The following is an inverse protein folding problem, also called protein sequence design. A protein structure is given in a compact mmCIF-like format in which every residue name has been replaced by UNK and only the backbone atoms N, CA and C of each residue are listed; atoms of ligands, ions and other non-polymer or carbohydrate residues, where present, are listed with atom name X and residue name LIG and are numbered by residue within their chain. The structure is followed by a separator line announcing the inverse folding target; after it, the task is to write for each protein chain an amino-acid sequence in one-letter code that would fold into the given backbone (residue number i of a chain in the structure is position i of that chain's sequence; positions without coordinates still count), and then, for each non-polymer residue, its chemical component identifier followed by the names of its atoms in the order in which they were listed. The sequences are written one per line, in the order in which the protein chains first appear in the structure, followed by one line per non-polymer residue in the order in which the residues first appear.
data_IF_813670716575
#
_entry.id   IF_813670716575
#
_cell.length_a   1.000
_cell.length_b   1.000
_cell.length_c   1.000
_cell.angle_alpha   90.00
_cell.angle_beta   90.00
_cell.angle_gamma   90.00
#
_symmetry.space_group_name_H-M   'P 1'
#
loop_
_entity.id
_entity.type
_entity.pdbx_description
1 polymer ?
#
# COMPACT_ATOMS: atom_id res chain seq x y z
N UNK A 1 76.17 -2.48 33.29
CA UNK A 1 75.02 -1.46 33.06
C UNK A 1 73.30 -2.40 31.88
N UNK A 2 73.29 -3.02 32.22
CA UNK A 2 72.21 -3.21 31.68
C UNK A 2 70.36 -2.82 31.31
N UNK A 3 70.43 -2.14 30.04
CA UNK A 3 69.08 -1.65 29.49
C UNK A 3 68.33 -2.85 28.96
N UNK A 4 66.91 -2.81 29.80
CA UNK A 4 66.17 -4.07 28.97
C UNK A 4 64.85 -2.68 28.18
N UNK A 5 65.32 -3.50 26.76
CA UNK A 5 63.94 -2.91 26.26
C UNK A 5 62.95 -3.76 26.11
N UNK A 6 61.61 -2.83 26.76
CA UNK A 6 60.56 -3.83 26.70
C UNK A 6 59.86 -3.65 25.24
N UNK A 7 58.99 -4.15 24.68
CA UNK A 7 58.90 -4.30 23.67
C UNK A 7 57.23 -4.57 24.11
N UNK A 8 56.31 -3.76 23.54
CA UNK A 8 55.16 -3.83 23.73
C UNK A 8 54.02 -4.18 22.33
N UNK A 9 53.90 -5.57 22.46
CA UNK A 9 52.90 -5.59 21.54
C UNK A 9 51.46 -5.32 21.61
N UNK A 10 50.80 -4.49 20.35
CA UNK A 10 49.69 -3.71 19.97
C UNK A 10 48.82 -5.36 19.80
N UNK A 11 47.92 -5.75 20.42
CA UNK A 11 47.03 -6.30 19.52
C UNK A 11 45.68 -5.86 18.53
N UNK A 12 45.83 -6.08 17.92
CA UNK A 12 44.87 -5.27 17.00
C UNK A 12 43.53 -6.46 16.83
N UNK A 13 42.60 -5.74 17.46
CA UNK A 13 41.38 -6.61 17.16
C UNK A 13 40.30 -6.56 16.28
N UNK A 14 40.48 -7.45 15.60
CA UNK A 14 39.45 -7.48 14.17
C UNK A 14 37.86 -7.87 14.45
N UNK A 15 37.01 -6.50 14.71
CA UNK A 15 35.61 -6.85 14.97
C UNK A 15 35.13 -7.85 13.36
N UNK A 16 34.92 -8.19 13.16
CA UNK A 16 33.99 -9.20 12.03
C UNK A 16 33.05 -8.88 12.46
N UNK A 17 31.96 -7.56 11.22
CA UNK A 17 30.94 -7.50 11.47
C UNK A 17 30.13 -8.80 10.68
N UNK A 18 29.71 -9.62 10.87
CA UNK A 18 28.88 -10.05 10.63
C UNK A 18 27.71 -9.62 9.34
N UNK A 19 27.21 -9.67 8.64
CA UNK A 19 26.56 -8.72 7.88
C UNK A 19 25.22 -10.23 8.15
N UNK A 20 23.88 -10.01 8.36
CA UNK A 20 23.05 -11.28 8.98
C UNK A 20 22.23 -10.53 7.40
N UNK A 21 22.22 -11.21 6.71
CA UNK A 21 21.62 -11.59 5.22
C UNK A 21 20.14 -12.10 5.76
N UNK A 22 19.52 -11.41 6.08
CA UNK A 22 17.75 -11.52 5.86
C UNK A 22 17.62 -11.99 4.80
N UNK A 23 17.38 -13.64 4.63
CA UNK A 23 16.51 -14.01 2.95
C UNK A 23 14.99 -13.83 3.39
N UNK A 24 14.66 -12.78 3.32
CA UNK A 24 12.62 -12.86 3.23
C UNK A 24 12.32 -13.80 2.33
N UNK A 25 12.16 -15.04 2.84
CA UNK A 25 10.94 -15.59 1.77
C UNK A 25 10.07 -14.97 1.31
N UNK A 26 9.97 -14.93 -0.18
CA UNK A 26 8.79 -14.32 -0.79
C UNK A 26 7.71 -15.44 -0.76
N UNK A 27 6.97 -15.88 0.02
CA UNK A 27 6.02 -16.96 0.10
C UNK A 27 4.95 -15.87 -0.33
N UNK A 28 4.36 -16.40 -1.79
CA UNK A 28 3.40 -15.56 -2.73
C UNK A 28 2.09 -16.45 -1.60
N UNK A 29 1.24 -15.43 -0.48
CA UNK A 29 0.50 -15.79 -0.41
C UNK A 29 -1.30 -16.14 -1.60
N UNK A 30 -1.47 -17.06 -1.45
CA UNK A 30 -2.45 -17.79 -2.67
C UNK A 30 -3.67 -17.17 -2.47
N UNK A 31 -4.70 -16.17 -3.54
CA UNK A 31 -6.01 -15.76 -3.29
C UNK A 31 -6.43 -17.05 -2.64
N UNK A 32 -7.90 -16.78 -2.63
CA UNK A 32 -8.72 -17.69 -1.86
C UNK A 32 -9.56 -18.46 -3.37
N UNK A 33 -9.48 -19.64 -2.89
CA UNK A 33 -10.30 -20.49 -4.30
C UNK A 33 -11.27 -19.82 -5.41
N UNK A 34 -12.16 -18.97 -4.57
CA UNK A 34 -13.33 -18.37 -5.21
C UNK A 34 -12.85 -17.11 -5.41
N UNK A 35 -11.56 -16.50 -5.81
CA UNK A 35 -11.09 -15.16 -6.01
C UNK A 35 -12.06 -14.87 -7.56
N UNK A 36 -11.61 -15.63 -8.79
CA UNK A 36 -11.67 -15.84 -10.19
C UNK A 36 -13.46 -15.47 -10.20
N UNK A 37 -14.66 -16.75 -9.41
CA UNK A 37 -15.81 -16.44 -9.40
C UNK A 37 -16.64 -14.75 -8.70
N UNK A 38 -15.76 -14.80 -7.78
CA UNK A 38 -16.20 -13.48 -7.23
C UNK A 38 -15.82 -12.20 -7.75
N UNK A 39 -14.47 -12.16 -8.75
CA UNK A 39 -14.55 -10.97 -9.28
C UNK A 39 -15.54 -10.83 -11.02
N UNK A 40 -15.58 -12.27 -11.20
CA UNK A 40 -16.92 -12.28 -12.60
C UNK A 40 -18.36 -12.26 -12.02
N UNK A 41 -18.64 -12.21 -10.52
CA UNK A 41 -20.03 -12.43 -10.13
C UNK A 41 -20.88 -10.93 -10.97
N UNK A 42 -21.88 -11.09 -10.91
CA UNK A 42 -22.90 -10.44 -11.08
C UNK A 42 -23.34 -9.45 -10.63
N UNK A 43 -23.22 -9.47 -9.17
CA UNK A 43 -23.21 -8.37 -8.16
C UNK A 43 -22.30 -7.55 -8.42
N UNK A 44 -21.03 -7.81 -8.87
CA UNK A 44 -20.21 -6.39 -9.36
C UNK A 44 -20.58 -5.86 -10.37
N UNK A 45 -20.92 -4.45 -9.98
CA UNK A 45 -21.18 -3.59 -11.36
C UNK A 45 -20.38 -3.66 -12.85
N UNK A 46 -20.90 -3.87 -13.80
CA UNK A 46 -20.15 -3.56 -14.99
C UNK A 46 -19.01 -2.54 -15.15
N UNK A 47 -19.30 -0.94 -14.20
CA UNK A 47 -18.34 0.21 -14.15
C UNK A 47 -17.37 -0.91 -13.69
N UNK A 48 -17.24 -1.37 -12.42
CA UNK A 48 -16.46 -1.94 -11.39
C UNK A 48 -15.42 -2.67 -12.64
N UNK A 49 -16.19 -3.82 -13.06
CA UNK A 49 -15.12 -4.62 -13.53
C UNK A 49 -14.34 -3.70 -14.79
N UNK A 50 -15.06 -2.52 -15.46
CA UNK A 50 -14.28 -2.71 -16.70
C UNK A 50 -13.39 -1.57 -16.08
N UNK A 51 -12.38 -1.28 -15.19
CA UNK A 51 -11.39 -1.33 -14.65
C UNK A 51 -10.49 -2.41 -13.81
N UNK A 52 -10.93 -3.61 -14.16
CA UNK A 52 -10.11 -4.74 -13.50
C UNK A 52 -9.28 -4.88 -14.77
N UNK A 53 -9.18 -4.77 -16.00
CA UNK A 53 -8.25 -4.61 -16.95
C UNK A 53 -7.28 -3.61 -16.81
N UNK A 54 -7.32 -2.36 -16.45
CA UNK A 54 -6.47 -1.56 -16.08
C UNK A 54 -5.84 -1.45 -14.96
N UNK A 55 -6.15 -1.68 -14.03
CA UNK A 55 -6.12 -2.41 -12.55
C UNK A 55 -5.60 -3.31 -12.02
N UNK A 56 -5.23 -4.46 -13.12
CA UNK A 56 -4.50 -5.63 -13.04
C UNK A 56 -4.78 -6.43 -11.34
N UNK A 57 -6.17 -6.23 -11.23
CA UNK A 57 -5.89 -6.50 -9.48
C UNK A 57 -5.90 -8.16 -9.03
N UNK A 58 -5.69 -9.26 -9.39
CA UNK A 58 -4.63 -10.24 -8.75
C UNK A 58 -3.64 -10.49 -9.10
N UNK A 59 -2.51 -9.72 -9.95
CA UNK A 59 -1.17 -9.46 -10.44
C UNK A 59 -0.67 -8.64 -9.08
N UNK A 60 -1.76 -7.48 -9.17
CA UNK A 60 -1.13 -6.30 -7.37
C UNK A 60 -1.41 -6.94 -6.30
N UNK A 61 -2.39 -8.11 -5.79
CA UNK A 61 -2.28 -8.95 -5.16
C UNK A 61 -1.10 -9.83 -4.34
N UNK A 62 -1.27 -10.76 -5.80
CA UNK A 62 0.51 -10.86 -5.72
C UNK A 62 1.67 -10.44 -5.59
N UNK A 63 1.38 -9.56 -6.07
CA UNK A 63 3.01 -8.49 -5.86
C UNK A 63 3.08 -8.19 -4.35
N UNK A 64 1.96 -7.47 -3.79
CA UNK A 64 2.10 -7.26 -2.74
C UNK A 64 2.34 -8.01 -1.47
N UNK A 65 1.39 -9.47 -1.81
CA UNK A 65 1.24 -10.68 -1.00
C UNK A 65 0.59 -10.76 -0.15
N UNK A 66 -0.97 -9.80 -0.51
CA UNK A 66 -2.54 -10.38 0.19
C UNK A 66 -2.72 -11.61 -0.52
N UNK A 67 -3.61 -12.60 0.48
CA UNK A 67 -4.09 -13.67 -0.09
C UNK A 67 -5.20 -14.04 1.26
N UNK A 68 -5.54 -16.16 0.92
CA UNK A 68 -6.81 -15.97 1.94
C UNK A 68 -6.44 -16.15 2.95
N UNK A 69 -7.55 -16.00 3.97
CA UNK A 69 -7.26 -15.79 5.60
C UNK A 69 -6.86 -14.72 6.23
N UNK A 70 -6.14 -13.56 5.06
CA UNK A 70 -5.77 -12.31 6.02
C UNK A 70 -6.75 -11.20 6.49
N UNK A 71 -6.69 -10.81 7.50
CA UNK A 71 -7.13 -9.67 7.62
C UNK A 71 -6.38 -8.29 7.09
N UNK A 72 -6.96 -7.73 6.39
CA UNK A 72 -6.62 -6.67 5.10
C UNK A 72 -6.86 -5.34 5.46
N UNK A 73 -6.82 -4.15 5.45
CA UNK A 73 -6.81 -2.73 5.49
C UNK A 73 -7.06 -2.09 4.32
N UNK A 74 -7.99 -1.99 4.07
CA UNK A 74 -8.27 -1.04 2.60
C UNK A 74 -8.48 0.29 2.79
N UNK A 75 -7.25 1.05 2.88
CA UNK A 75 -6.77 2.73 3.43
C UNK A 75 -7.33 3.37 2.16
N UNK A 76 -8.43 4.17 2.73
CA UNK A 76 -9.29 5.28 2.06
C UNK A 76 -9.83 4.56 0.70
N UNK A 77 -10.62 3.81 1.23
CA UNK A 77 -11.01 2.77 0.27
C UNK A 77 -12.22 3.32 -1.12
N UNK A 78 -13.01 4.55 -0.54
CA UNK A 78 -13.83 5.32 -1.29
C UNK A 78 -14.74 4.84 -1.33
N UNK A 79 -15.72 4.52 -2.64
CA UNK A 79 -16.85 3.78 -2.80
C UNK A 79 -16.29 2.18 -2.97
N UNK A 80 -15.01 1.58 -2.85
CA UNK A 80 -14.87 0.46 -2.32
C UNK A 80 -14.78 -1.02 -3.71
N UNK A 81 -14.30 0.05 -4.61
CA UNK A 81 -13.45 -1.06 -5.82
C UNK A 81 -12.61 -1.80 -4.98
N UNK A 82 -11.40 -1.80 -4.19
CA UNK A 82 -10.66 -2.19 -3.65
C UNK A 82 -11.00 -3.19 -2.49
N UNK A 83 -12.04 -2.87 -2.07
CA UNK A 83 -12.84 -3.40 -1.25
C UNK A 83 -13.35 -4.77 -1.14
N UNK A 84 -14.22 -4.59 -2.56
CA UNK A 84 -14.48 -6.45 -3.07
C UNK A 84 -13.37 -6.76 -3.69
N UNK A 85 -12.57 -6.28 -4.58
CA UNK A 85 -11.09 -7.20 -4.84
C UNK A 85 -10.48 -7.86 -3.48
N UNK A 86 -10.25 -7.20 -2.65
CA UNK A 86 -9.72 -7.76 -1.29
C UNK A 86 -10.45 -8.72 -0.38
N UNK A 87 -12.08 -8.16 -0.66
CA UNK A 87 -12.99 -9.67 -0.04
C UNK A 87 -12.96 -10.81 -0.72
N UNK A 88 -13.06 -10.78 -1.75
CA UNK A 88 -12.79 -11.79 -2.86
C UNK A 88 -11.55 -12.55 -2.75
N UNK A 89 -10.19 -11.71 -2.53
CA UNK A 89 -9.04 -12.48 -2.54
C UNK A 89 -8.68 -13.53 -0.96
N UNK A 90 -9.12 -12.07 -0.13
CA UNK A 90 -9.20 -13.10 1.37
C UNK A 90 -9.79 -14.33 1.29
N UNK A 91 -11.27 -14.21 1.24
CA UNK A 91 -12.27 -15.36 1.19
C UNK A 91 -12.73 -15.42 2.32
N UNK A 92 -14.04 -16.41 2.37
CA UNK A 92 -14.62 -16.44 3.92
C UNK A 92 -14.22 -16.40 5.13
N UNK A 93 -12.71 -16.73 5.56
CA UNK A 93 -11.70 -17.15 6.11
C UNK A 93 -10.99 -15.81 6.83
N UNK A 94 -11.14 -14.74 5.71
CA UNK A 94 -10.40 -13.43 6.16
C UNK A 94 -11.49 -12.42 6.31
N UNK A 95 -10.56 -11.50 6.48
CA UNK A 95 -11.40 -9.95 6.74
C UNK A 95 -10.97 -8.47 6.19
N UNK A 96 -11.87 -8.07 5.55
CA UNK A 96 -11.38 -6.55 5.21
C UNK A 96 -12.31 -5.25 6.12
N UNK A 97 -11.10 -4.33 6.45
CA UNK A 97 -11.31 -3.28 7.03
C UNK A 97 -11.54 -2.27 5.84
N UNK A 98 -12.80 -1.99 5.53
CA UNK A 98 -12.82 -1.18 4.78
C UNK A 98 -12.84 0.74 5.99
N UNK A 99 -12.12 0.90 5.16
CA UNK A 99 -11.76 2.64 5.79
C UNK A 99 -11.91 3.73 4.70
N UNK A 100 -12.40 5.09 5.20
CA UNK A 100 -13.05 5.97 4.98
C UNK A 100 -12.88 7.16 6.24
N UNK A 101 -12.35 8.38 5.51
CA UNK A 101 -12.47 9.39 6.54
C UNK A 101 -13.61 9.77 6.72
N UNK A 102 -13.68 10.30 7.97
CA UNK A 102 -15.39 11.36 8.39
C UNK A 102 -15.51 12.12 7.65
N UNK A 103 -14.56 13.09 7.17
CA UNK A 103 -14.52 14.22 6.21
C UNK A 103 -15.24 13.90 4.64
N UNK A 104 -14.88 12.15 4.23
CA UNK A 104 -15.26 11.93 2.60
C UNK A 104 -16.58 10.96 3.57
N UNK A 105 -17.20 10.88 4.27
CA UNK A 105 -18.19 10.54 4.34
C UNK A 105 -19.81 10.53 3.56
N UNK A 106 -20.24 11.75 2.91
CA UNK A 106 -21.05 11.84 2.53
C UNK A 106 -21.06 11.75 0.97
N UNK A 107 -19.90 11.70 0.20
CA UNK A 107 -19.39 11.22 -0.87
C UNK A 107 -19.02 9.18 -0.70
N UNK A 108 -18.94 8.56 0.24
CA UNK A 108 -18.68 7.54 0.14
C UNK A 108 -19.42 6.48 0.76
N UNK A 109 -20.41 6.81 1.87
CA UNK A 109 -20.78 6.43 2.82
C UNK A 109 -22.04 4.87 1.91
N UNK A 110 -22.63 6.08 1.08
CA UNK A 110 -24.20 5.02 0.41
C UNK A 110 -23.40 3.90 -0.77
N UNK A 111 -21.93 4.30 -1.35
CA UNK A 111 -21.61 3.17 -2.18
C UNK A 111 -20.73 1.88 -1.26
N UNK A 112 -20.09 2.91 -1.02
CA UNK A 112 -19.31 1.41 0.14
C UNK A 112 -20.12 0.41 1.11
N UNK A 113 -21.77 1.01 1.76
CA UNK A 113 -22.00 0.60 2.48
C UNK A 113 -23.19 -1.01 1.97
N UNK A 114 -23.62 -0.22 0.36
CA UNK A 114 -24.06 -0.95 -0.69
C UNK A 114 -23.38 -2.40 -1.13
N UNK A 115 -22.11 -2.10 -1.10
CA UNK A 115 -21.17 -3.28 -1.49
C UNK A 115 -20.70 -4.24 -0.22
N UNK A 116 -20.66 -3.20 1.02
CA UNK A 116 -20.25 -4.61 1.91
C UNK A 116 -21.99 -4.90 2.68
N UNK A 117 -22.31 -4.46 2.59
CA UNK A 117 -24.23 -5.45 2.87
C UNK A 117 -24.27 -6.62 1.91
N UNK A 118 -23.34 -6.63 0.92
CA UNK A 118 -23.25 -7.99 0.53
C UNK A 118 -21.99 -9.05 0.02
N UNK A 119 -21.21 -8.54 1.25
CA UNK A 119 -20.36 -8.65 1.72
C UNK A 119 -19.77 -9.52 2.75
N UNK A 120 -19.98 -10.73 3.79
CA UNK A 120 -19.69 -11.03 4.40
C UNK A 120 -18.79 -11.19 5.78
N UNK A 121 -17.32 -10.74 5.00
CA UNK A 121 -16.26 -10.30 5.36
C UNK A 121 -16.11 -8.96 5.77
N UNK A 122 -16.47 -7.87 5.20
CA UNK A 122 -16.23 -6.43 5.15
C UNK A 122 -16.78 -5.77 6.15
N UNK A 123 -15.98 -4.75 7.15
CA UNK A 123 -16.61 -4.01 8.15
C UNK A 123 -15.90 -2.62 7.72
N UNK A 124 -17.03 -2.14 8.00
CA UNK A 124 -17.08 -0.40 7.85
C UNK A 124 -15.55 0.77 8.52
N UNK A 125 -15.18 1.34 8.61
CA UNK A 125 -14.42 1.88 9.08
C UNK A 125 -14.16 3.45 9.17
N UNK A 126 -15.09 4.50 9.76
CA UNK A 126 -15.07 5.95 9.22
C UNK A 126 -14.25 6.68 10.58
N UNK A 127 -13.08 7.18 10.32
CA UNK A 127 -12.09 7.66 11.24
C UNK A 127 -11.17 8.44 10.46
N UNK A 128 -10.79 9.87 10.88
CA UNK A 128 -10.03 10.88 10.35
C UNK A 128 -8.30 10.13 10.52
N UNK A 129 -7.40 10.52 9.95
CA UNK A 129 -6.32 9.82 10.22
C UNK A 129 -5.39 10.75 11.31
N UNK A 130 -4.61 9.93 12.16
CA UNK A 130 -4.14 9.79 13.62
C UNK A 130 -5.02 9.62 14.49
N UNK A 131 -6.01 9.05 13.98
CA UNK A 131 -7.07 8.59 15.22
C UNK A 131 -7.53 7.43 14.57
N UNK A 132 -7.49 6.72 13.50
CA UNK A 132 -8.08 5.42 13.10
C UNK A 132 -8.11 4.39 14.36
N UNK A 133 -7.67 4.14 15.20
CA UNK A 133 -7.37 3.61 16.54
C UNK A 133 -7.29 1.89 16.36
N UNK A 134 -7.06 1.38 15.09
CA UNK A 134 -6.39 0.43 14.90
C UNK A 134 -4.54 0.15 15.81
N UNK A 135 -4.96 -1.11 16.36
CA UNK A 135 -3.16 -1.22 16.53
C UNK A 135 -3.22 -2.49 16.49
N UNK A 136 -1.88 -3.15 15.48
CA UNK A 136 -1.50 -4.59 15.26
C UNK A 136 -2.53 -5.47 14.80
N UNK A 137 -3.41 -4.76 13.95
CA UNK A 137 -4.91 -5.90 13.56
C UNK A 137 -4.63 -6.44 12.22
N UNK A 138 -3.72 -6.03 11.59
CA UNK A 138 -4.29 -5.88 10.37
C UNK A 138 -2.44 -6.75 9.39
N UNK A 139 -3.20 -8.07 8.46
CA UNK A 139 -1.65 -8.51 7.97
C UNK A 139 -1.67 -8.29 6.79
N UNK A 140 -2.46 -7.31 6.41
CA UNK A 140 -1.75 -6.37 5.43
C UNK A 140 -2.68 -5.02 4.92
N UNK A 141 -1.92 -4.25 4.29
CA UNK A 141 -2.80 -2.97 4.15
C UNK A 141 -2.72 -2.72 2.83
N UNK A 142 -3.73 -2.08 1.91
CA UNK A 142 -3.70 -1.51 0.75
C UNK A 142 -4.05 -0.14 0.51
N UNK A 143 -3.78 0.98 0.12
CA UNK A 143 -4.27 1.83 -0.78
C UNK A 143 -3.39 2.40 -1.72
N UNK A 144 -4.71 2.97 -2.43
CA UNK A 144 -4.78 3.03 -4.27
C UNK A 144 -5.16 4.59 -4.81
N UNK A 145 -4.48 5.18 -5.16
CA UNK A 145 -4.80 6.49 -5.88
C UNK A 145 -5.50 8.23 -4.56
N UNK A 146 -4.61 7.62 -3.54
CA UNK A 146 -5.18 8.50 -2.53
C UNK A 146 -4.05 9.34 -1.68
N UNK A 147 -2.67 8.75 -1.74
CA UNK A 147 -1.14 9.24 -0.70
C UNK A 147 -1.36 10.58 -1.54
N UNK A 148 -0.50 10.81 -3.16
CA UNK A 148 -0.72 11.74 -3.47
C UNK A 148 -1.52 12.89 -3.00
N UNK A 149 -2.79 13.12 -2.82
CA UNK A 149 -3.54 14.33 -2.23
C UNK A 149 -2.95 14.81 -0.76
N UNK A 150 -2.99 13.58 0.05
CA UNK A 150 -2.27 13.61 1.42
C UNK A 150 -0.82 14.54 1.56
N UNK A 151 -0.01 14.01 0.63
CA UNK A 151 1.43 14.07 0.99
C UNK A 151 1.97 15.46 0.20
N UNK A 152 1.05 15.83 -0.87
CA UNK A 152 1.19 17.19 -1.69
C UNK A 152 0.64 18.14 -0.83
N UNK A 153 -0.68 17.68 0.12
CA UNK A 153 -0.81 18.92 1.09
C UNK A 153 -0.20 19.41 2.03
N UNK A 154 0.56 17.94 2.59
CA UNK A 154 1.40 18.69 4.18
C UNK A 154 2.26 17.43 4.17
N UNK A 155 3.43 17.48 4.31
CA UNK A 155 4.43 16.14 4.92
C UNK A 155 3.86 15.66 6.22
N UNK A 156 3.03 16.32 7.11
CA UNK A 156 2.28 16.39 8.37
C UNK A 156 1.23 15.34 8.52
N UNK A 157 0.51 15.66 6.90
CA UNK A 157 -0.85 14.76 6.65
C UNK A 157 -0.46 13.54 5.55
N UNK A 158 0.44 13.56 5.08
CA UNK A 158 1.16 12.11 4.65
C UNK A 158 1.57 11.66 5.63
N UNK A 159 2.18 12.20 6.82
CA UNK A 159 2.56 11.00 7.55
C UNK A 159 1.60 10.73 8.72
N UNK A 160 0.60 11.44 8.94
CA UNK A 160 -0.52 10.92 9.91
C UNK A 160 -1.08 9.69 9.12
N UNK A 161 -1.15 10.11 7.59
CA UNK A 161 -1.60 8.90 6.86
C UNK A 161 -1.14 7.11 7.26
N UNK A 162 0.19 7.42 6.66
CA UNK A 162 1.23 6.85 6.87
C UNK A 162 1.60 6.10 8.27
N UNK A 163 1.27 6.52 9.72
CA UNK A 163 1.75 6.19 11.08
C UNK A 163 0.45 5.63 11.51
N UNK A 164 -0.69 6.00 10.69
CA UNK A 164 -1.76 4.92 11.03
C UNK A 164 -1.82 3.77 10.20
N UNK A 165 -1.37 3.29 8.95
CA UNK A 165 -1.22 2.34 8.26
C UNK A 165 -0.17 1.15 9.29
N UNK A 166 1.13 1.87 9.21
CA UNK A 166 1.87 1.38 10.37
C UNK A 166 1.83 0.91 11.77
N UNK A 167 0.67 1.52 12.09
CA UNK A 167 0.00 1.33 13.20
C UNK A 167 -0.79 0.22 13.57
N UNK A 168 -1.80 0.22 12.79
CA UNK A 168 -2.85 -1.04 11.88
C UNK A 168 -1.90 -2.14 11.79
N UNK A 169 -0.66 -2.58 11.02
CA UNK A 169 -0.01 -3.69 10.74
C UNK A 169 0.19 -3.82 12.16
N UNK A 170 0.49 -5.50 12.30
CA UNK A 170 1.26 -6.57 13.02
C UNK A 170 2.78 -6.36 12.33
N UNK A 171 3.55 -6.48 13.43
CA UNK A 171 4.99 -6.65 13.42
C UNK A 171 5.05 -7.68 11.96
N UNK A 172 6.02 -7.59 10.85
CA UNK A 172 5.84 -8.12 9.55
C UNK A 172 5.48 -7.88 8.60
N UNK A 173 3.80 -6.65 8.87
CA UNK A 173 2.80 -6.89 8.10
C UNK A 173 3.01 -5.98 6.50
N UNK A 174 2.42 -6.37 5.68
CA UNK A 174 2.45 -6.01 4.58
C UNK A 174 1.89 -4.27 3.91
N UNK A 175 2.22 -3.34 3.62
CA UNK A 175 1.49 -2.01 2.83
C UNK A 175 1.82 -2.21 1.55
N UNK A 176 0.75 -2.41 0.42
CA UNK A 176 0.75 -1.87 -0.90
C UNK A 176 0.41 -0.51 -0.81
N UNK A 177 1.00 0.54 -1.73
CA UNK A 177 0.56 1.43 -1.97
C UNK A 177 0.73 1.48 -3.77
N UNK A 178 -0.14 2.35 -4.68
CA UNK A 178 -0.32 2.37 -5.48
C UNK A 178 -0.86 3.80 -6.19
N UNK A 179 -0.09 4.57 -6.65
CA UNK A 179 -0.32 6.06 -6.59
C UNK A 179 -0.07 6.57 -8.35
N UNK A 180 -0.73 7.36 -8.68
CA UNK A 180 -0.53 8.48 -10.03
C UNK A 180 0.95 8.55 -10.12
N UNK A 181 1.40 8.01 -11.02
CA UNK A 181 3.42 8.52 -11.21
C UNK A 181 3.61 10.07 -11.42
N UNK A 182 3.89 10.62 -10.96
CA UNK A 182 4.66 11.95 -11.49
C UNK A 182 6.09 12.49 -11.20
N UNK A 183 6.03 13.71 -12.14
CA UNK A 183 7.60 13.53 -12.55
C UNK A 183 8.38 14.48 -12.04
N UNK A 184 9.85 14.74 -11.53
CA UNK A 184 10.74 15.36 -11.25
C UNK A 184 10.51 17.02 -11.80
N UNK A 185 10.26 18.18 -11.07
CA UNK A 185 10.23 19.45 -11.71
C UNK A 185 8.93 19.97 -12.36
N UNK A 186 7.63 19.03 -12.06
CA UNK A 186 6.29 19.18 -12.33
C UNK A 186 5.70 19.47 -10.92
N UNK A 187 4.67 20.32 -11.43
CA UNK A 187 3.60 20.90 -9.96
C UNK A 187 2.87 19.20 -10.05
N UNK A 188 3.81 18.54 -9.34
CA UNK A 188 2.61 17.35 -8.89
C UNK A 188 1.32 17.38 -8.11
N UNK A 189 1.74 18.31 -7.01
CA UNK A 189 0.32 18.88 -6.48
C UNK A 189 -1.01 19.14 -7.54
N UNK A 190 -0.67 20.23 -8.33
CA UNK A 190 -1.80 20.78 -9.21
C UNK A 190 -2.10 19.57 -10.52
N UNK A 191 -1.39 18.38 -10.87
CA UNK A 191 -1.63 17.70 -11.63
C UNK A 191 -2.19 16.18 -10.83
N UNK A 192 -2.23 16.42 -9.36
CA UNK A 192 -2.41 15.36 -8.19
C UNK A 192 -2.10 14.21 -9.23
N UNK A 193 -0.52 14.26 -9.01
CA UNK A 193 0.54 12.96 -8.96
C UNK A 193 1.33 12.86 -8.27
N UNK A 194 2.19 12.14 -7.96
CA UNK A 194 3.43 11.94 -7.04
C UNK A 194 4.38 11.32 -7.46
N UNK A 195 5.54 11.79 -7.00
CA UNK A 195 7.08 11.09 -7.51
C UNK A 195 7.27 9.81 -6.31
N UNK A 196 7.71 9.21 -7.52
CA UNK A 196 8.02 8.00 -6.35
C UNK A 196 8.89 7.69 -5.54
N UNK A 197 10.23 8.81 -5.54
CA UNK A 197 11.15 9.30 -5.03
C UNK A 197 10.43 9.66 -3.18
N UNK A 198 9.49 10.81 -3.62
CA UNK A 198 9.03 11.11 -2.90
C UNK A 198 7.91 10.51 -1.87
N UNK A 199 7.24 9.68 -2.42
CA UNK A 199 6.58 8.22 -1.56
C UNK A 199 7.71 7.34 -0.97
N UNK A 200 8.89 6.80 -1.53
CA UNK A 200 9.38 6.22 -0.81
C UNK A 200 10.05 6.74 0.23
N UNK A 201 10.52 8.13 0.43
CA UNK A 201 11.20 8.42 1.22
C UNK A 201 9.65 8.82 2.73
N UNK A 202 8.97 8.79 2.41
CA UNK A 202 7.71 9.07 2.93
C UNK A 202 7.32 7.88 3.77
N UNK A 203 7.31 6.80 3.05
CA UNK A 203 7.47 5.35 3.87
C UNK A 203 8.08 4.92 4.61
N UNK A 204 9.67 5.06 4.00
CA UNK A 204 10.94 5.05 5.05
C UNK A 204 10.79 6.10 6.49
N UNK A 205 10.17 7.39 5.92
CA UNK A 205 10.18 7.92 7.32
C UNK A 205 9.74 7.66 8.60
N UNK A 206 8.31 6.70 8.35
CA UNK A 206 7.39 6.07 9.01
C UNK A 206 7.65 5.07 9.68
N UNK A 207 8.65 4.61 9.16
CA UNK A 207 9.25 3.26 9.61
C UNK A 207 9.14 1.90 8.82
N UNK A 208 8.80 1.95 7.35
CA UNK A 208 8.45 1.11 6.75
C UNK A 208 9.61 0.76 6.11
N UNK A 209 10.05 -0.64 5.98
CA UNK A 209 10.85 -1.12 4.87
C UNK A 209 10.43 -1.03 3.33
N UNK A 210 10.81 -0.28 2.27
CA UNK A 210 10.40 -0.64 0.94
C UNK A 210 11.11 -1.72 0.49
N UNK A 211 10.21 -2.69 0.33
CA UNK A 211 10.95 -4.42 0.11
C UNK A 211 10.84 -4.52 -1.80
N UNK A 212 9.92 -3.67 -2.89
CA UNK A 212 9.90 -3.49 -4.49
C UNK A 212 9.15 -2.86 -4.58
N UNK A 213 9.45 -2.25 -5.94
CA UNK A 213 8.65 -1.48 -6.63
C UNK A 213 8.40 -2.43 -8.24
N UNK A 214 7.07 -2.38 -8.28
CA UNK A 214 6.77 -3.03 -9.83
C UNK A 214 6.59 -2.00 -10.68
N UNK A 215 6.93 -2.54 -11.98
CA UNK A 215 6.06 -1.33 -12.92
C UNK A 215 4.79 -1.92 -13.86
N UNK A 216 4.15 -2.93 -13.06
CA UNK A 216 2.87 -3.87 -13.44
C UNK A 216 2.05 -2.83 -14.03
N UNK A 217 1.72 -1.69 -13.03
CA UNK A 217 1.10 -0.86 -13.87
C UNK A 217 1.24 0.43 -14.57
N UNK A 218 2.53 0.63 -14.83
CA UNK A 218 3.26 1.55 -15.75
C UNK A 218 2.20 1.73 -17.00
N UNK A 219 1.82 2.84 -17.25
CA UNK A 219 1.50 3.25 -18.88
C UNK A 219 2.47 4.33 -19.67
N UNK A 220 2.97 3.87 -20.43
CA UNK A 220 4.23 4.73 -20.96
C UNK A 220 3.09 5.42 -22.12
N UNK A 221 1.82 5.81 -22.26
CA UNK A 221 1.49 7.00 -22.97
C UNK A 221 1.14 7.75 -22.11
N UNK A 222 1.09 8.04 -20.99
CA UNK A 222 1.01 8.90 -19.75
C UNK A 222 2.29 9.63 -19.91
N UNK A 223 2.96 10.36 -20.04
CA UNK A 223 4.18 11.68 -19.46
C UNK A 223 4.39 12.42 -18.64
N UNK A 224 2.91 12.18 -17.59
CA UNK A 224 2.75 12.48 -16.76
C UNK A 224 2.85 14.33 -16.50
N UNK A 225 2.54 14.84 -18.45
CA UNK A 225 2.44 16.24 -17.97
C UNK A 225 1.02 16.77 -17.77
N UNK A 226 -0.07 15.59 -17.92
CA UNK A 226 -1.81 15.99 -17.46
C UNK A 226 -1.94 15.54 -16.46
N UNK A 227 -3.30 16.62 -15.65
CA UNK A 227 -3.73 16.35 -14.49
C UNK A 227 -4.66 14.85 -14.73
N UNK A 228 -4.52 14.07 -13.87
CA UNK A 228 -5.00 12.54 -13.74
C UNK A 228 -6.30 12.48 -13.87
N UNK A 229 -7.49 13.65 -14.29
CA UNK A 229 -8.66 13.41 -14.82
C UNK A 229 -8.97 13.72 -15.66
N UNK A 230 -7.28 14.51 -16.81
CA UNK A 230 -7.70 15.01 -18.30
C UNK A 230 -8.32 13.72 -18.76
N UNK A 231 -9.40 13.66 -20.10
CA UNK A 231 -10.21 13.02 -20.49
C UNK A 231 -9.43 12.05 -21.72
N UNK A 232 -8.32 12.59 -21.81
CA UNK A 232 -7.54 11.62 -23.14
C UNK A 232 -7.10 10.53 -22.15
N UNK A 233 -6.52 10.74 -21.32
CA UNK A 233 -6.14 9.71 -20.22
C UNK A 233 -6.83 8.63 -20.14
N UNK A 234 -8.33 8.76 -20.09
CA UNK A 234 -9.49 7.82 -20.28
C UNK A 234 -9.43 7.07 -18.55
N UNK A 235 -8.99 7.59 -17.44
CA UNK A 235 -8.78 7.39 -16.25
C UNK A 235 -7.44 6.22 -15.94
N UNK A 236 -6.70 6.10 -17.21
CA UNK A 236 -5.54 5.13 -17.04
C UNK A 236 -4.13 5.80 -17.19
N UNK A 237 -3.87 6.61 -16.32
CA UNK A 237 -2.74 6.97 -16.00
C UNK A 237 -1.90 6.38 -15.47
N UNK A 238 -0.50 6.36 -15.73
CA UNK A 238 0.71 6.16 -15.13
C UNK A 238 0.35 5.72 -13.52
N UNK A 239 1.26 4.76 -13.22
CA UNK A 239 1.21 4.74 -11.80
C UNK A 239 2.18 3.67 -11.19
N UNK A 240 3.08 3.88 -10.16
CA UNK A 240 4.26 3.19 -9.46
C UNK A 240 3.02 1.85 -8.37
N UNK A 241 3.62 1.08 -7.91
CA UNK A 241 2.72 0.12 -7.19
C UNK A 241 4.28 -0.48 -6.58
N UNK A 242 4.08 -0.02 -5.02
CA UNK A 242 5.16 -0.39 -4.00
C UNK A 242 5.05 -1.40 -2.91
N UNK A 243 5.09 -2.38 -2.55
CA UNK A 243 5.52 -3.25 -1.43
C UNK A 243 6.52 -2.65 -0.52
N UNK A 244 6.16 -1.94 0.82
CA UNK A 244 6.57 -1.85 1.91
C UNK A 244 6.40 -2.80 2.85
N UNK A 245 6.69 -3.59 4.01
CA UNK A 245 6.58 -3.93 5.00
C UNK A 245 7.31 -3.39 6.69
N UNK A 246 6.11 -3.51 7.45
CA UNK A 246 6.61 -3.04 8.98
C UNK A 246 7.55 -4.12 9.54
N UNK A 247 8.66 -3.58 9.76
CA UNK A 247 9.62 -4.19 10.63
C UNK A 247 8.90 -5.59 11.88
N UNK A 248 9.58 -6.45 11.84
CA UNK A 248 9.55 -7.18 12.89
C UNK A 248 9.24 -6.60 14.51
#
# INVERSE_FOLDING_TARGET
MNSASSSTRLATRFFAAAALCVLFSNATADLASGFDAAMSAAERSDEDKARDAARKPKEVLDFVGIGAGMTVLDVSASTGWYTEVLSAAVGPTGRVIAHNTEGRRDRTEAGISAKAARLDNVTLLFADFGGMGLDAEVDAALTALNFHDLQNNSAEAGQLFLGDAFKALKPGGLFGVIDHAGSAGQDNAALHRLELAVAKTALESAGFVVEAVSDLLHNPADDHSLHMRDESLQRNTDRFLIRARKPE
#
